data_IF_548254796553
#
_entry.id   IF_548254796553
#
_cell.length_a   1.000
_cell.length_b   1.000
_cell.length_c   1.000
_cell.angle_alpha   90.00
_cell.angle_beta   90.00
_cell.angle_gamma   90.00
#
_symmetry.space_group_name_H-M   'P 1'
#
loop_
_entity.id
_entity.type
_entity.pdbx_description
1 polymer ?
#
# COMPACT_ATOMS: atom_id res chain seq x y z
N UNK A 1 -3.31 -60.93 17.47
CA UNK A 1 -3.30 -60.31 18.65
C UNK A 1 -2.45 -59.08 18.30
N UNK A 2 -2.47 -57.54 17.84
CA UNK A 2 -1.57 -56.26 17.88
C UNK A 2 -3.53 -55.86 17.86
N UNK A 3 -3.04 -54.68 19.14
CA UNK A 3 -3.66 -53.63 19.68
C UNK A 3 -3.80 -52.15 18.82
N UNK A 4 -4.67 -51.69 17.85
CA UNK A 4 -4.34 -50.57 17.76
C UNK A 4 -4.79 -49.52 18.66
N UNK A 5 -4.07 -48.67 18.36
CA UNK A 5 -4.14 -47.09 19.40
C UNK A 5 -5.30 -46.13 18.67
N UNK A 6 -6.18 -45.68 19.11
CA UNK A 6 -6.99 -45.04 18.52
C UNK A 6 -6.44 -43.51 19.20
N UNK A 7 -6.03 -42.72 18.31
CA UNK A 7 -5.62 -41.35 18.89
C UNK A 7 -6.67 -40.45 19.12
N UNK A 8 -8.17 -39.62 19.90
CA UNK A 8 -9.10 -38.87 19.96
C UNK A 8 -7.98 -38.00 20.08
N UNK A 9 -8.76 -37.02 18.55
CA UNK A 9 -8.02 -35.47 19.18
C UNK A 9 -9.28 -34.89 19.58
N UNK A 10 -9.05 -34.53 20.78
CA UNK A 10 -10.32 -33.86 21.75
C UNK A 10 -9.25 -31.97 21.49
N UNK A 11 -10.29 -31.63 20.83
CA UNK A 11 -11.05 -29.93 20.46
C UNK A 11 -10.78 -29.13 22.19
N UNK A 12 -10.22 -28.88 22.78
CA UNK A 12 -10.37 -28.59 24.17
C UNK A 12 -10.45 -26.83 24.19
N UNK A 13 -12.06 -26.64 23.75
CA UNK A 13 -12.08 -25.15 23.99
C UNK A 13 -12.22 -24.37 25.31
N UNK A 14 -10.98 -23.95 25.45
CA UNK A 14 -10.70 -23.28 26.57
C UNK A 14 -11.58 -22.04 26.67
N UNK A 15 -12.99 -21.80 27.17
CA UNK A 15 -13.45 -21.29 27.18
C UNK A 15 -12.97 -20.24 28.77
N UNK A 16 -12.08 -19.09 28.96
CA UNK A 16 -11.29 -18.74 29.97
C UNK A 16 -12.74 -17.90 30.37
N UNK A 17 -13.57 -17.74 31.45
CA UNK A 17 -13.95 -16.65 32.25
C UNK A 17 -13.21 -16.78 33.35
N UNK A 18 -12.34 -15.59 32.92
CA UNK A 18 -12.03 -14.35 33.54
C UNK A 18 -12.50 -13.63 34.81
N UNK A 19 -13.29 -14.52 35.62
CA UNK A 19 -13.72 -13.68 37.13
C UNK A 19 -12.45 -12.19 37.17
N UNK A 20 -12.30 -10.99 36.75
CA UNK A 20 -12.17 -10.39 37.00
C UNK A 20 -12.42 -9.55 38.24
N UNK A 21 -11.81 -10.10 39.35
CA UNK A 21 -12.02 -9.54 41.02
C UNK A 21 -11.11 -8.07 40.90
N UNK A 22 -11.69 -7.07 40.99
CA UNK A 22 -11.21 -5.84 40.49
C UNK A 22 -9.65 -5.22 41.38
N UNK A 23 -8.92 -6.12 40.97
CA UNK A 23 -7.20 -5.63 41.28
C UNK A 23 -6.71 -4.35 40.41
N UNK A 24 -6.38 -3.90 41.85
CA UNK A 24 -6.14 -2.14 41.63
C UNK A 24 -5.02 -2.60 41.09
N UNK A 25 -4.31 -2.53 39.70
CA UNK A 25 -3.39 -2.56 38.89
C UNK A 25 -2.97 -0.74 38.57
N UNK A 26 -2.37 -0.29 39.19
CA UNK A 26 -2.11 1.15 39.10
C UNK A 26 -1.34 1.32 37.55
N UNK A 27 -1.66 1.00 36.43
CA UNK A 27 -1.41 0.95 35.34
C UNK A 27 -1.53 3.22 35.16
N UNK A 28 -0.38 3.66 34.75
CA UNK A 28 -0.39 4.90 34.64
C UNK A 28 -1.27 4.97 33.35
N UNK A 29 -2.52 5.63 33.50
CA UNK A 29 -3.60 5.98 32.45
C UNK A 29 -2.58 6.04 30.66
N UNK A 30 -2.91 5.82 30.06
CA UNK A 30 -2.54 6.55 28.39
C UNK A 30 -3.22 7.46 28.14
N UNK A 31 -3.28 7.56 26.84
CA UNK A 31 -3.66 9.15 26.09
C UNK A 31 -5.15 8.22 25.77
N UNK A 32 -4.79 6.56 24.93
CA UNK A 32 -5.68 6.22 24.03
C UNK A 32 -6.69 5.63 25.04
N UNK A 33 -6.70 5.26 26.61
CA UNK A 33 -7.66 4.76 27.41
C UNK A 33 -8.30 5.88 28.46
N UNK A 34 -7.67 6.81 28.45
CA UNK A 34 -8.30 8.60 28.66
C UNK A 34 -9.43 8.97 27.80
N UNK A 35 -9.11 8.79 26.66
CA UNK A 35 -10.22 9.50 25.51
C UNK A 35 -11.20 8.31 25.31
N UNK A 36 -11.07 7.33 25.51
CA UNK A 36 -12.14 6.26 25.52
C UNK A 36 -12.84 6.18 27.03
N UNK A 37 -12.39 6.55 27.73
CA UNK A 37 -13.20 6.28 29.26
C UNK A 37 -14.42 7.38 29.23
N UNK A 38 -15.64 6.70 30.12
CA UNK A 38 -16.64 7.05 30.32
C UNK A 38 -16.81 7.69 31.81
N UNK A 39 -15.77 6.91 32.42
CA UNK A 39 -15.47 7.26 33.87
C UNK A 39 -15.32 8.63 34.41
N UNK A 40 -16.42 9.01 34.98
CA UNK A 40 -16.41 10.68 35.71
C UNK A 40 -15.19 10.41 37.08
N UNK A 41 -14.36 11.52 37.22
CA UNK A 41 -13.38 11.68 37.73
C UNK A 41 -13.78 12.56 39.15
N UNK A 42 -13.89 12.48 40.27
CA UNK A 42 -14.57 13.17 41.64
C UNK A 42 -13.19 14.35 42.15
N UNK A 43 -13.67 15.61 41.47
CA UNK A 43 -12.57 16.71 41.58
C UNK A 43 -12.68 17.84 40.87
N UNK A 44 -11.93 18.66 40.84
CA UNK A 44 -12.35 19.95 40.70
C UNK A 44 -10.67 20.69 39.55
N UNK A 45 -11.02 21.39 38.44
CA UNK A 45 -10.41 21.71 38.07
C UNK A 45 -9.77 23.41 38.92
N UNK A 46 -8.69 23.98 39.12
CA UNK A 46 -8.30 25.01 39.73
C UNK A 46 -6.96 25.52 39.23
N UNK A 47 -7.36 26.66 39.10
CA UNK A 47 -6.15 27.47 37.92
C UNK A 47 -5.50 29.32 39.05
N UNK A 48 -4.32 29.02 38.70
CA UNK A 48 -3.31 29.26 39.16
C UNK A 48 -2.65 30.32 39.11
N UNK A 49 -2.32 31.33 39.47
CA UNK A 49 -0.72 31.63 38.67
C UNK A 49 0.33 31.40 37.94
N UNK A 50 0.14 30.29 38.19
CA UNK A 50 1.31 29.07 38.07
C UNK A 50 1.09 28.23 36.77
N UNK A 51 -0.69 28.00 36.91
CA UNK A 51 -1.62 27.19 35.66
C UNK A 51 -2.68 26.62 36.28
N UNK A 52 -3.19 25.62 35.35
CA UNK A 52 -4.15 24.66 35.87
C UNK A 52 -3.78 23.78 36.73
N UNK A 53 -3.93 22.71 37.90
CA UNK A 53 -3.99 22.08 38.61
C UNK A 53 -5.55 21.13 39.17
N UNK A 54 -5.85 19.88 38.73
CA UNK A 54 -7.11 18.85 39.26
C UNK A 54 -6.57 18.54 40.81
N UNK A 55 -7.35 19.14 41.38
CA UNK A 55 -7.51 18.47 43.04
C UNK A 55 -8.62 17.27 42.64
N UNK A 56 -7.96 16.20 43.37
CA UNK A 56 -9.26 14.84 43.43
C UNK A 56 -9.74 15.06 44.83
N UNK A 57 -11.14 14.92 44.94
CA UNK A 57 -12.15 14.84 45.53
C UNK A 57 -11.85 14.03 46.65
N UNK A 58 -11.29 13.03 45.84
CA UNK A 58 -11.39 11.70 46.69
C UNK A 58 -10.43 10.92 47.54
N UNK A 59 -8.98 11.65 47.02
CA UNK A 59 -7.92 11.40 47.43
C UNK A 59 -7.79 12.86 48.55
N UNK A 60 -7.76 13.96 48.72
CA UNK A 60 -7.90 14.63 49.05
C UNK A 60 -6.58 15.29 48.36
N UNK A 61 -6.19 15.21 47.24
CA UNK A 61 -4.61 15.51 46.79
C UNK A 61 -4.35 15.84 45.27
N UNK A 62 -3.91 16.87 44.69
CA UNK A 62 -3.61 17.19 43.31
C UNK A 62 -2.83 16.15 42.61
N UNK A 63 -3.33 15.76 41.38
CA UNK A 63 -3.25 14.59 40.65
C UNK A 63 -1.96 15.42 39.70
N UNK A 64 -0.44 14.26 39.84
CA UNK A 64 0.55 14.40 39.14
C UNK A 64 1.03 13.14 38.42
N UNK A 65 1.77 13.39 37.04
CA UNK A 65 2.21 12.27 36.14
C UNK A 65 1.32 11.36 35.63
N UNK A 66 -0.08 12.27 35.26
CA UNK A 66 -0.93 11.43 34.75
C UNK A 66 -2.24 11.62 33.68
N UNK A 67 -2.70 11.55 32.85
CA UNK A 67 -3.43 12.00 32.33
C UNK A 67 -4.65 11.75 32.71
N UNK A 68 -5.88 12.58 32.18
CA UNK A 68 -7.26 12.81 32.90
C UNK A 68 -7.82 13.79 31.88
N UNK A 69 -9.47 12.86 31.91
CA UNK A 69 -10.30 13.48 31.05
C UNK A 69 -11.42 14.04 32.03
N UNK A 70 -11.48 15.44 31.74
CA UNK A 70 -12.45 16.53 33.21
C UNK A 70 -13.26 17.00 32.01
N UNK A 71 -14.61 16.28 32.38
CA UNK A 71 -15.65 16.73 31.20
C UNK A 71 -15.08 16.24 29.88
N UNK A 72 -15.43 17.27 28.68
CA UNK A 72 -14.71 16.92 27.48
C UNK A 72 -13.59 17.22 26.80
N UNK A 73 -12.39 17.66 28.32
CA UNK A 73 -11.18 17.70 27.81
C UNK A 73 -10.15 16.84 28.58
N UNK A 74 -8.98 16.60 27.81
CA UNK A 74 -7.88 15.45 28.39
C UNK A 74 -6.91 16.56 28.64
N UNK A 75 -6.22 16.58 29.87
CA UNK A 75 -5.02 17.07 30.41
C UNK A 75 -4.07 16.26 31.01
N UNK A 76 -2.89 16.50 30.69
CA UNK A 76 -1.96 15.69 31.40
C UNK A 76 -0.84 16.34 32.51
N UNK A 77 -1.17 16.05 33.55
CA UNK A 77 -0.71 16.76 34.61
C UNK A 77 1.29 16.01 35.23
N UNK A 78 1.76 17.03 34.69
CA UNK A 78 2.79 17.14 35.31
C UNK A 78 3.24 16.40 36.72
N UNK A 79 4.79 16.63 36.93
CA UNK A 79 5.59 15.96 38.41
C UNK A 79 5.17 17.11 39.52
N UNK A 80 4.62 18.36 38.96
CA UNK A 80 4.32 19.43 39.58
C UNK A 80 3.28 19.62 39.94
N UNK A 81 2.37 18.63 39.17
CA UNK A 81 0.87 19.11 39.89
C UNK A 81 0.05 19.96 38.73
N UNK A 82 0.62 20.59 37.29
CA UNK A 82 0.26 21.38 36.80
C UNK A 82 -0.04 21.06 35.49
N UNK A 83 -0.82 21.33 34.86
CA UNK A 83 -1.78 20.61 33.62
C UNK A 83 -0.32 20.82 32.10
N UNK A 84 0.18 20.22 31.73
CA UNK A 84 0.76 20.51 30.32
C UNK A 84 0.26 21.22 29.37
N UNK A 85 1.51 22.06 28.76
CA UNK A 85 1.02 23.36 28.06
C UNK A 85 2.06 22.72 26.83
N UNK A 86 1.59 23.03 25.60
CA UNK A 86 2.70 22.84 24.40
C UNK A 86 3.06 21.32 24.11
N UNK A 87 3.97 20.92 23.55
CA UNK A 87 4.51 19.61 23.18
C UNK A 87 4.40 18.76 23.96
N UNK A 88 4.09 17.25 24.10
CA UNK A 88 4.33 16.52 24.95
C UNK A 88 4.72 14.90 24.22
N UNK A 89 5.99 14.64 24.30
CA UNK A 89 6.06 13.02 24.11
C UNK A 89 5.80 12.06 24.36
N UNK A 90 5.21 10.62 24.36
CA UNK A 90 4.70 9.89 25.02
C UNK A 90 4.72 8.87 24.26
N UNK A 91 5.37 7.69 24.66
CA UNK A 91 5.38 6.46 23.62
C UNK A 91 5.71 6.39 22.11
N UNK A 92 6.56 7.04 22.17
CA UNK A 92 7.41 8.14 20.70
C UNK A 92 5.97 8.83 19.67
N UNK A 93 5.41 9.49 20.26
CA UNK A 93 4.33 9.60 19.51
C UNK A 93 4.06 11.16 20.49
N UNK A 94 3.96 12.52 19.54
CA UNK A 94 3.80 13.86 19.95
C UNK A 94 2.05 14.35 20.25
N UNK A 95 2.17 14.82 21.34
CA UNK A 95 1.26 15.42 21.43
C UNK A 95 1.19 17.05 21.85
N UNK A 96 0.19 17.71 21.47
CA UNK A 96 0.21 19.04 22.02
C UNK A 96 -1.18 19.95 22.17
N UNK A 97 -1.09 20.52 24.02
CA UNK A 97 -1.61 21.19 24.60
C UNK A 97 -1.87 22.34 24.39
N UNK A 98 -2.62 23.27 24.56
CA UNK A 98 -3.24 24.36 24.29
C UNK A 98 -2.63 25.16 25.94
N UNK A 99 -2.51 26.47 26.09
CA UNK A 99 -2.66 27.37 27.09
C UNK A 99 -3.29 27.20 28.07
N UNK A 100 -4.68 26.66 28.02
CA UNK A 100 -5.22 25.95 29.70
C UNK A 100 -4.87 24.81 29.74
N UNK A 101 -4.21 23.99 28.80
CA UNK A 101 -3.28 22.81 29.05
C UNK A 101 -4.34 21.64 28.27
N UNK A 102 -5.59 22.05 27.67
CA UNK A 102 -6.47 20.97 27.11
C UNK A 102 -5.49 20.21 26.08
N UNK A 103 -5.61 18.88 25.68
CA UNK A 103 -5.61 18.19 24.62
C UNK A 103 -5.90 18.79 23.06
N UNK A 104 -5.51 18.86 22.26
CA UNK A 104 -5.84 19.40 20.91
C UNK A 104 -5.90 18.38 19.78
N UNK A 105 -6.95 18.28 19.13
CA UNK A 105 -7.20 17.28 18.05
C UNK A 105 -7.45 18.33 17.12
N UNK A 106 -7.39 17.37 15.77
CA UNK A 106 -7.71 17.92 14.28
C UNK A 106 -6.63 19.24 14.05
N UNK A 107 -6.95 19.80 12.71
CA UNK A 107 -6.00 20.49 12.50
C UNK A 107 -5.13 21.78 13.33
N UNK A 108 -3.97 21.98 13.27
CA UNK A 108 -3.53 22.77 14.57
C UNK A 108 -2.69 23.59 13.40
N UNK A 109 -2.51 24.74 13.86
CA UNK A 109 -1.42 25.75 13.00
C UNK A 109 -0.61 26.21 14.17
N UNK A 110 0.63 25.66 14.56
CA UNK A 110 1.31 25.59 16.12
C UNK A 110 2.66 26.43 15.18
N UNK A 111 3.00 27.52 15.72
CA UNK A 111 3.66 28.78 15.05
C UNK A 111 3.48 28.73 13.58
N UNK A 112 4.74 28.47 12.95
CA UNK A 112 4.37 28.63 11.01
C UNK A 112 4.05 26.90 10.81
N UNK A 113 3.92 26.07 11.50
CA UNK A 113 3.71 24.65 10.91
C UNK A 113 2.37 24.37 11.18
N UNK A 114 1.67 23.33 10.43
CA UNK A 114 0.08 23.44 10.31
C UNK A 114 0.86 21.47 10.73
N UNK A 115 -0.11 21.11 11.58
CA UNK A 115 -0.36 19.54 12.26
C UNK A 115 -1.63 19.11 11.86
N UNK A 116 -2.31 17.75 12.23
CA UNK A 116 -3.11 17.36 12.21
C UNK A 116 -3.11 16.51 13.52
N UNK A 117 -3.74 16.44 14.63
CA UNK A 117 -3.92 15.72 15.97
C UNK A 117 -4.89 14.68 15.82
N UNK A 118 -4.88 13.24 15.41
CA UNK A 118 -5.81 12.69 15.50
C UNK A 118 -6.93 12.88 16.72
N UNK A 119 -8.22 12.65 16.20
CA UNK A 119 -9.06 12.84 17.16
C UNK A 119 -10.29 12.02 17.45
N UNK A 120 -10.16 10.45 16.90
CA UNK A 120 -11.11 9.40 17.07
C UNK A 120 -10.30 8.35 16.11
N UNK A 121 -8.69 7.90 16.42
CA UNK A 121 -8.14 6.75 15.87
C UNK A 121 -7.51 5.94 16.61
N UNK A 122 -8.19 5.03 17.90
CA UNK A 122 -8.10 4.01 18.29
C UNK A 122 -6.70 4.56 18.93
N UNK A 123 -5.77 3.89 19.12
CA UNK A 123 -4.01 4.31 19.88
C UNK A 123 -3.39 5.18 19.25
N UNK A 124 -3.97 5.87 18.11
CA UNK A 124 -3.01 7.15 17.65
C UNK A 124 -4.00 8.38 18.01
N UNK A 125 -5.01 8.33 18.91
CA UNK A 125 -5.88 9.75 18.75
C UNK A 125 -5.15 10.73 20.24
N UNK A 126 -5.35 11.74 19.84
CA UNK A 126 -4.71 12.84 20.10
C UNK A 126 -3.06 12.92 19.77
N UNK A 127 -2.87 12.34 19.13
CA UNK A 127 -1.40 12.55 18.60
C UNK A 127 -1.06 13.02 17.29
N UNK A 128 0.11 13.62 16.91
CA UNK A 128 0.18 13.94 15.86
C UNK A 128 0.41 13.00 14.46
N UNK A 129 -0.09 13.38 13.60
CA UNK A 129 0.34 12.51 12.11
C UNK A 129 1.23 12.33 11.71
N UNK A 130 1.42 11.53 10.54
CA UNK A 130 2.84 11.17 10.66
C UNK A 130 3.15 10.61 9.11
N UNK A 131 3.65 10.29 8.05
CA UNK A 131 3.57 10.00 6.94
C UNK A 131 2.27 10.16 6.09
N UNK A 132 2.14 9.64 4.83
CA UNK A 132 1.12 9.77 3.87
C UNK A 132 -0.21 8.91 4.97
N UNK A 133 -1.41 9.75 5.21
CA UNK A 133 -2.35 9.88 5.73
C UNK A 133 -3.57 10.02 5.06
N UNK A 134 -4.89 9.42 5.14
CA UNK A 134 -5.92 10.15 4.80
C UNK A 134 -6.84 10.86 5.92
N UNK A 135 -7.60 11.73 5.52
CA UNK A 135 -8.00 12.48 6.58
C UNK A 135 -9.14 13.50 5.23
N UNK A 136 -10.35 12.92 5.83
CA UNK A 136 -11.92 13.46 5.19
C UNK A 136 -11.70 13.12 3.68
N UNK A 137 -11.47 11.71 3.30
CA UNK A 137 -11.34 11.69 1.97
C UNK A 137 -10.43 11.86 1.05
N UNK A 138 -9.30 13.00 1.99
CA UNK A 138 -7.88 13.62 0.81
C UNK A 138 -6.83 13.09 1.79
N UNK A 139 -5.66 12.94 0.82
CA UNK A 139 -4.11 12.28 1.70
C UNK A 139 -3.56 13.13 1.84
N UNK A 140 -3.10 13.45 2.74
CA UNK A 140 -1.69 14.24 3.21
C UNK A 140 -0.39 13.66 3.68
N UNK A 141 0.50 14.18 3.44
CA UNK A 141 1.64 14.07 4.35
C UNK A 141 1.79 14.83 4.97
N UNK A 142 2.57 13.91 5.96
CA UNK A 142 3.47 14.67 7.23
C UNK A 142 4.73 14.09 7.70
N UNK A 143 5.95 15.13 8.26
CA UNK A 143 6.76 14.68 8.79
C UNK A 143 7.07 13.21 9.67
N UNK A 144 8.40 12.92 9.74
CA UNK A 144 8.19 12.07 11.10
C UNK A 144 7.91 12.94 12.65
N UNK A 145 8.25 14.47 12.38
CA UNK A 145 8.18 15.38 13.43
C UNK A 145 6.26 15.73 13.62
N UNK A 146 5.53 15.61 12.08
CA UNK A 146 4.23 15.51 12.19
C UNK A 146 4.11 16.70 11.73
N UNK A 147 4.88 17.84 11.09
CA UNK A 147 4.64 18.62 10.00
C UNK A 147 4.07 18.37 9.01
N UNK A 148 3.07 18.84 8.81
CA UNK A 148 2.38 19.15 7.16
C UNK A 148 3.61 19.55 6.47
N UNK A 149 3.56 18.45 5.11
CA UNK A 149 4.68 18.90 4.05
C UNK A 149 3.92 18.45 2.82
N UNK A 150 5.08 20.06 2.21
CA UNK A 150 4.24 20.15 0.43
C UNK A 150 5.10 19.72 -0.67
N UNK A 151 4.80 19.89 -2.10
CA UNK A 151 5.49 19.65 -2.82
C UNK A 151 5.81 17.95 -2.84
N UNK A 152 6.56 17.92 -4.35
CA UNK A 152 7.07 16.49 -4.63
C UNK A 152 7.54 15.80 -3.22
N UNK A 153 6.78 14.47 -3.20
CA UNK A 153 7.41 13.26 -1.71
C UNK A 153 7.63 12.20 -2.50
N UNK A 154 8.93 11.80 -2.12
CA UNK A 154 9.25 9.90 -2.74
C UNK A 154 8.80 9.51 -1.54
N UNK A 155 7.70 8.31 -1.56
CA UNK A 155 6.87 7.66 -0.85
C UNK A 155 7.02 6.26 -1.10
N UNK A 156 7.43 4.94 -0.42
CA UNK A 156 7.25 3.76 -1.15
C UNK A 156 7.92 3.69 -2.84
N UNK A 157 9.09 4.57 -2.93
CA UNK A 157 9.32 4.14 -4.51
C UNK A 157 8.56 5.06 -5.57
N UNK A 158 7.59 5.78 -4.92
CA UNK A 158 6.87 6.75 -5.67
C UNK A 158 6.80 7.97 -5.51
N UNK A 159 7.01 8.93 -6.65
CA UNK A 159 6.65 10.21 -6.52
C UNK A 159 5.21 10.87 -5.97
N UNK A 160 4.90 11.35 -5.21
CA UNK A 160 3.59 12.44 -4.97
C UNK A 160 3.75 13.82 -4.91
N UNK A 161 3.05 14.58 -5.61
CA UNK A 161 2.54 15.99 -5.16
C UNK A 161 1.51 16.28 -4.11
N UNK A 162 1.89 16.96 -2.90
CA UNK A 162 1.41 17.40 -2.21
C UNK A 162 1.15 19.34 -2.72
N UNK A 163 -0.14 19.85 -3.02
CA UNK A 163 -0.27 20.83 -3.13
C UNK A 163 0.15 21.89 -2.07
N UNK A 164 0.90 22.94 -1.92
CA UNK A 164 1.78 24.24 -1.47
C UNK A 164 0.32 24.98 -0.32
N UNK A 165 -1.22 24.82 -1.60
CA UNK A 165 -2.11 26.04 -1.07
C UNK A 165 -2.73 25.06 0.21
N UNK A 166 -2.75 23.49 -0.01
CA UNK A 166 -3.98 23.09 0.33
C UNK A 166 -3.91 21.66 1.21
N UNK A 167 -1.98 21.15 0.80
CA UNK A 167 -1.57 19.92 1.38
C UNK A 167 -2.34 19.24 1.18
N UNK A 168 -3.12 18.69 0.34
CA UNK A 168 -4.18 17.67 -0.50
C UNK A 168 -3.16 17.04 -1.45
N UNK A 169 -3.23 15.57 -1.57
CA UNK A 169 -2.36 15.06 -2.96
C UNK A 169 -3.08 15.40 -4.10
N UNK A 170 -2.25 15.42 -5.55
CA UNK A 170 -2.67 15.79 -6.57
C UNK A 170 -3.34 14.13 -6.62
N UNK A 171 -4.38 14.25 -7.27
CA UNK A 171 -4.44 13.14 -8.60
C UNK A 171 -5.24 12.87 -9.52
N UNK A 172 -5.19 12.53 -10.87
CA UNK A 172 -5.74 12.77 -12.14
C UNK A 172 -5.11 14.23 -12.19
N UNK A 173 -4.02 14.26 -12.59
CA UNK A 173 -3.54 15.89 -13.18
C UNK A 173 -2.65 15.98 -13.27
N UNK A 174 -1.93 17.04 -13.84
CA UNK A 174 -0.43 17.75 -14.51
C UNK A 174 -0.16 18.53 -13.44
N UNK A 175 0.88 18.17 -12.38
CA UNK A 175 1.89 18.87 -11.89
C UNK A 175 3.44 19.62 -12.78
N UNK A 176 3.41 21.00 -13.17
CA UNK A 176 4.22 21.04 -14.04
C UNK A 176 4.39 19.90 -15.50
N UNK A 177 5.45 19.71 -15.62
CA UNK A 177 5.85 18.72 -16.78
C UNK A 177 5.27 17.30 -16.29
N UNK A 178 4.39 16.79 -14.95
CA UNK A 178 4.71 15.53 -14.58
C UNK A 178 3.00 15.53 -14.51
N UNK A 179 2.85 14.63 -15.22
CA UNK A 179 1.04 13.57 -15.00
C UNK A 179 1.11 12.87 -13.64
N UNK A 180 0.05 13.03 -12.85
CA UNK A 180 0.05 11.96 -11.43
C UNK A 180 -1.26 11.39 -12.02
N UNK A 181 -1.25 10.01 -11.59
CA UNK A 181 -2.40 9.03 -11.50
C UNK A 181 -3.38 9.00 -10.77
N UNK A 182 -4.70 8.15 -11.38
CA UNK A 182 -5.73 8.31 -10.00
C UNK A 182 -5.28 7.84 -8.62
N UNK A 183 -3.88 7.36 -8.28
CA UNK A 183 -3.90 6.81 -7.19
C UNK A 183 -2.48 7.97 -6.27
N UNK A 184 -2.56 9.38 -7.25
CA UNK A 184 -1.42 10.22 -6.67
C UNK A 184 -0.15 9.95 -7.11
N UNK A 185 0.13 9.12 -7.90
CA UNK A 185 2.08 8.46 -8.40
C UNK A 185 2.33 9.34 -9.45
N UNK A 186 3.14 10.14 -9.57
CA UNK A 186 3.62 10.64 -10.70
C UNK A 186 4.07 9.58 -11.16
N UNK A 187 3.28 9.79 -12.98
CA UNK A 187 3.78 8.79 -14.18
C UNK A 187 4.39 9.56 -14.40
N UNK A 188 5.88 9.04 -15.22
CA UNK A 188 6.70 9.60 -16.22
C UNK A 188 6.41 10.38 -17.11
N UNK A 189 6.36 11.53 -17.41
CA UNK A 189 5.60 12.18 -18.14
C UNK A 189 5.91 11.74 -19.86
N UNK A 190 5.25 10.89 -19.91
CA UNK A 190 4.92 9.96 -21.15
C UNK A 190 3.93 10.97 -22.02
N UNK A 191 4.74 12.03 -22.29
CA UNK A 191 4.69 13.58 -23.18
C UNK A 191 3.89 12.79 -24.53
N UNK A 192 2.54 12.19 -24.71
CA UNK A 192 2.31 11.62 -26.08
C UNK A 192 3.40 10.16 -25.65
N UNK A 193 3.04 8.95 -25.06
CA UNK A 193 3.69 7.78 -25.32
C UNK A 193 3.18 7.85 -26.92
N UNK A 194 4.47 8.19 -27.96
CA UNK A 194 3.76 7.84 -29.47
C UNK A 194 3.88 6.01 -29.53
N UNK A 195 3.02 5.93 -29.67
CA UNK A 195 2.92 4.52 -30.38
C UNK A 195 3.66 4.46 -31.03
N UNK A 196 4.44 3.24 -30.74
CA UNK A 196 5.91 3.25 -32.02
C UNK A 196 5.61 2.01 -32.40
N UNK A 197 5.05 1.49 -32.51
CA UNK A 197 4.17 -0.07 -33.41
C UNK A 197 5.08 -0.52 -33.06
N UNK A 198 6.17 -0.87 -32.11
CA UNK A 198 7.43 -1.53 -31.98
C UNK A 198 7.53 -2.40 -29.92
N UNK A 199 7.79 -3.35 -30.12
CA UNK A 199 8.57 -3.62 -28.74
C UNK A 199 9.70 -4.46 -28.66
N UNK A 200 10.75 -3.72 -28.31
CA UNK A 200 12.43 -4.16 -28.34
C UNK A 200 12.66 -5.49 -27.77
N UNK A 201 11.39 -5.88 -26.74
CA UNK A 201 11.95 -6.74 -25.71
C UNK A 201 10.36 -7.69 -25.30
N UNK A 202 10.48 -8.71 -25.78
CA UNK A 202 9.23 -9.36 -25.09
C UNK A 202 9.95 -10.60 -24.04
N UNK A 203 9.34 -10.65 -22.92
CA UNK A 203 9.46 -11.22 -21.65
C UNK A 203 8.76 -12.16 -20.91
N UNK A 204 8.93 -13.10 -20.67
CA UNK A 204 7.85 -14.24 -20.47
C UNK A 204 8.35 -15.97 -20.03
N UNK A 205 7.30 -16.44 -20.09
CA UNK A 205 7.24 -17.76 -20.12
C UNK A 205 7.19 -18.63 -21.60
N UNK A 206 6.83 -19.94 -21.27
CA UNK A 206 6.36 -20.95 -23.19
C UNK A 206 5.86 -20.25 -24.09
N UNK A 207 4.56 -19.69 -23.28
CA UNK A 207 3.90 -18.81 -24.25
C UNK A 207 4.61 -17.29 -24.90
N UNK A 208 5.40 -16.55 -24.53
CA UNK A 208 6.36 -15.65 -24.73
C UNK A 208 7.62 -16.46 -25.49
N UNK A 209 7.90 -17.71 -25.55
CA UNK A 209 8.25 -18.31 -26.85
C UNK A 209 7.96 -18.54 -27.58
N UNK A 210 6.89 -19.34 -27.75
CA UNK A 210 5.95 -19.42 -28.77
C UNK A 210 5.49 -18.06 -29.55
N UNK A 211 5.16 -17.25 -29.28
CA UNK A 211 5.31 -15.81 -29.63
C UNK A 211 6.40 -15.46 -30.50
N UNK A 212 7.51 -15.71 -29.90
CA UNK A 212 9.21 -15.68 -30.81
C UNK A 212 9.25 -16.33 -31.59
N UNK A 213 9.17 -17.95 -31.24
CA UNK A 213 8.80 -18.82 -32.96
C UNK A 213 7.99 -18.71 -33.82
N UNK A 214 6.51 -18.36 -33.87
CA UNK A 214 5.29 -17.53 -34.79
C UNK A 214 5.74 -16.69 -35.02
N UNK A 215 6.35 -15.65 -34.73
CA UNK A 215 6.95 -14.11 -35.20
C UNK A 215 8.42 -14.25 -36.06
N UNK A 216 9.55 -14.92 -36.12
CA UNK A 216 10.55 -14.96 -36.10
C UNK A 216 11.38 -13.76 -35.08
N UNK A 217 11.00 -13.32 -34.19
CA UNK A 217 11.49 -12.54 -33.29
C UNK A 217 12.08 -13.39 -31.84
N UNK A 218 12.43 -14.04 -31.93
CA UNK A 218 13.20 -15.24 -30.74
C UNK A 218 14.43 -14.00 -30.06
N UNK A 219 15.06 -14.07 -31.07
CA UNK A 219 16.22 -13.13 -30.86
C UNK A 219 16.01 -11.63 -29.65
N UNK A 220 14.92 -11.22 -29.79
CA UNK A 220 14.13 -10.63 -29.11
C UNK A 220 13.25 -10.96 -27.48
N UNK A 221 13.31 -12.12 -27.37
CA UNK A 221 12.83 -12.86 -26.30
C UNK A 221 13.60 -12.98 -25.19
N UNK A 222 13.46 -12.97 -24.10
CA UNK A 222 13.82 -13.20 -22.74
C UNK A 222 13.26 -13.72 -22.14
N UNK A 223 13.23 -15.78 -22.72
CA UNK A 223 11.58 -16.47 -21.78
C UNK A 223 12.16 -17.88 -22.31
N UNK A 224 11.80 -18.18 -21.55
CA UNK A 224 12.09 -20.14 -21.55
C UNK A 224 10.46 -20.88 -20.79
N UNK A 225 10.34 -22.22 -21.44
CA UNK A 225 9.02 -22.65 -21.24
C UNK A 225 9.36 -23.17 -20.13
N UNK A 226 8.18 -23.13 -19.22
CA UNK A 226 7.47 -23.72 -17.98
C UNK A 226 8.14 -22.36 -16.72
N UNK A 227 8.36 -21.76 -16.96
CA UNK A 227 8.80 -20.40 -16.02
C UNK A 227 7.87 -20.03 -15.57
N UNK A 228 8.29 -19.54 -14.03
CA UNK A 228 7.58 -18.31 -13.02
C UNK A 228 8.34 -17.23 -12.93
N UNK A 229 7.47 -16.90 -11.63
CA UNK A 229 8.36 -15.82 -11.19
C UNK A 229 9.97 -16.06 -10.02
N UNK A 230 9.95 -16.92 -9.81
CA UNK A 230 11.34 -17.49 -9.12
C UNK A 230 12.49 -17.20 -10.20
N UNK A 231 12.39 -17.78 -11.29
CA UNK A 231 13.21 -17.48 -12.95
C UNK A 231 13.11 -15.95 -13.29
N UNK A 232 12.15 -15.42 -13.16
CA UNK A 232 12.02 -14.32 -13.29
C UNK A 232 13.22 -13.09 -12.76
N UNK A 233 12.91 -13.57 -11.61
CA UNK A 233 14.28 -13.06 -10.31
C UNK A 233 15.38 -13.23 -10.52
N UNK A 234 15.58 -14.42 -10.81
CA UNK A 234 16.98 -15.27 -10.89
C UNK A 234 17.51 -14.91 -12.19
N UNK A 235 16.42 -14.94 -13.19
CA UNK A 235 17.11 -15.10 -14.86
C UNK A 235 16.82 -13.66 -15.33
N UNK A 236 15.45 -13.89 -15.88
CA UNK A 236 14.89 -12.44 -16.49
C UNK A 236 15.40 -11.76 -16.42
N UNK A 237 15.10 -11.24 -15.03
CA UNK A 237 15.12 -9.62 -14.41
C UNK A 237 16.67 -9.25 -14.74
N UNK A 238 17.48 -9.91 -14.19
CA UNK A 238 19.03 -9.79 -14.35
C UNK A 238 19.32 -9.84 -16.25
N UNK A 239 18.48 -10.37 -17.28
CA UNK A 239 19.08 -10.25 -18.62
C UNK A 239 17.99 -8.92 -18.94
N UNK A 240 17.47 -8.69 -18.48
CA UNK A 240 16.52 -7.89 -18.70
C UNK A 240 17.20 -6.13 -18.20
N UNK A 241 17.38 -6.04 -17.48
CA UNK A 241 18.36 -5.36 -16.40
C UNK A 241 19.75 -5.02 -17.45
N UNK A 242 20.55 -5.86 -17.93
CA UNK A 242 21.40 -5.73 -18.56
C UNK A 242 20.91 -4.78 -19.80
N UNK A 243 20.48 -5.11 -20.93
CA UNK A 243 19.36 -4.66 -22.04
C UNK A 243 18.86 -3.15 -22.04
N UNK A 244 18.25 -3.37 -20.61
CA UNK A 244 17.68 -1.64 -20.31
C UNK A 244 19.24 -0.74 -20.13
N UNK A 245 19.79 -0.99 -19.24
CA UNK A 245 21.08 -0.05 -18.99
C UNK A 245 21.69 0.23 -20.71
N UNK A 246 21.38 -0.75 -21.41
CA UNK A 246 22.06 0.17 -22.75
C UNK A 246 21.34 0.73 -23.53
N UNK A 247 19.81 -0.13 -23.36
CA UNK A 247 19.01 1.12 -24.19
C UNK A 247 17.86 1.45 -22.97
N UNK A 248 17.77 2.54 -22.21
CA UNK A 248 17.38 3.03 -20.80
C UNK A 248 15.66 3.22 -22.06
N UNK A 249 15.59 3.64 -23.34
CA UNK A 249 13.98 4.09 -23.50
C UNK A 249 13.38 2.90 -24.26
N UNK A 250 13.89 1.52 -24.09
CA UNK A 250 13.04 0.23 -24.87
C UNK A 250 11.78 0.05 -24.30
N UNK A 251 11.19 -0.21 -25.63
CA UNK A 251 9.77 -0.65 -25.00
C UNK A 251 9.59 -2.45 -24.82
N UNK A 252 9.07 -2.45 -23.72
CA UNK A 252 9.58 -3.93 -22.98
C UNK A 252 8.06 -4.62 -23.00
N UNK A 253 7.63 -6.14 -23.07
CA UNK A 253 6.13 -6.75 -22.51
C UNK A 253 6.81 -7.67 -21.87
N UNK A 254 6.00 -7.95 -20.77
CA UNK A 254 6.19 -8.74 -19.50
C UNK A 254 5.00 -9.40 -19.83
N UNK A 255 5.06 -11.13 -19.56
CA UNK A 255 3.82 -11.70 -19.95
C UNK A 255 4.48 -13.25 -19.15
N UNK A 256 4.02 -13.37 -17.61
CA UNK A 256 3.96 -14.14 -16.80
C UNK A 256 2.92 -14.60 -16.14
N UNK A 257 2.74 -15.67 -15.45
CA UNK A 257 1.79 -15.72 -14.59
C UNK A 257 0.48 -17.38 -14.51
N UNK A 258 0.63 -17.85 -16.04
CA UNK A 258 -0.10 -18.94 -15.83
C UNK A 258 0.65 -20.02 -15.46
N UNK A 259 1.68 -20.11 -15.00
CA UNK A 259 2.52 -21.10 -14.32
C UNK A 259 2.53 -21.49 -12.33
N UNK A 260 2.36 -20.18 -12.52
CA UNK A 260 2.34 -19.79 -11.10
C UNK A 260 1.43 -18.41 -10.55
N UNK A 261 -0.42 -18.47 -10.84
CA UNK A 261 -0.85 -17.66 -10.46
C UNK A 261 -0.76 -17.04 -9.63
N UNK A 262 -0.94 -18.33 -8.14
CA UNK A 262 -0.93 -17.80 -7.18
C UNK A 262 0.46 -16.45 -6.36
N UNK A 263 1.13 -16.29 -7.36
CA UNK A 263 2.54 -15.26 -6.52
C UNK A 263 2.39 -14.03 -6.99
N UNK A 264 1.07 -13.88 -7.89
CA UNK A 264 0.68 -12.32 -8.38
C UNK A 264 1.24 -11.26 -7.29
N UNK A 265 1.52 -11.44 -6.30
CA UNK A 265 1.67 -10.45 -5.08
C UNK A 265 3.43 -10.29 -5.24
N UNK A 266 4.02 -11.09 -5.51
CA UNK A 266 5.78 -11.58 -5.65
C UNK A 266 5.60 -10.61 -7.06
N UNK A 267 4.81 -10.71 -8.40
CA UNK A 267 4.91 -9.95 -9.23
C UNK A 267 4.95 -8.72 -9.27
N UNK A 268 3.84 -8.69 -8.55
CA UNK A 268 3.50 -6.71 -8.30
C UNK A 268 5.03 -6.22 -7.94
N UNK A 269 5.33 -6.63 -6.64
CA UNK A 269 6.49 -5.98 -6.13
C UNK A 269 7.42 -6.01 -6.82
N UNK A 270 7.64 -7.14 -7.74
CA UNK A 270 9.08 -6.91 -8.61
C UNK A 270 9.04 -6.24 -9.53
N UNK A 271 7.81 -6.23 -10.39
CA UNK A 271 7.65 -5.30 -11.26
C UNK A 271 7.53 -3.53 -11.00
N UNK A 272 7.45 -3.51 -9.78
CA UNK A 272 6.92 -1.93 -9.36
C UNK A 272 8.61 -1.57 -9.13
N UNK A 273 9.31 -2.43 -8.62
CA UNK A 273 10.97 -2.13 -8.19
C UNK A 273 11.69 -2.06 -9.61
N UNK A 274 11.14 -2.70 -10.83
CA UNK A 274 11.54 -3.04 -11.85
C UNK A 274 11.57 -1.55 -13.01
N UNK A 275 10.14 -0.84 -12.82
CA UNK A 275 9.71 0.33 -13.34
C UNK A 275 10.16 1.50 -12.41
N UNK A 276 10.86 1.27 -11.02
CA UNK A 276 11.36 2.76 -9.99
C UNK A 276 12.33 2.63 -10.59
N UNK A 277 13.39 1.62 -10.82
CA UNK A 277 14.61 1.36 -11.45
C UNK A 277 15.17 2.47 -13.08
N UNK A 278 14.10 1.91 -13.54
CA UNK A 278 13.96 2.23 -15.25
C UNK A 278 12.86 2.94 -15.65
N UNK A 279 12.93 4.01 -15.37
CA UNK A 279 11.99 5.22 -15.35
C UNK A 279 11.73 5.70 -16.74
N UNK A 280 12.55 5.38 -17.64
CA UNK A 280 12.75 5.66 -19.14
C UNK A 280 12.09 4.57 -19.80
N UNK A 281 12.23 3.71 -19.49
CA UNK A 281 11.46 2.54 -20.30
C UNK A 281 10.70 2.29 -20.55
N UNK A 282 9.49 2.24 -21.31
CA UNK A 282 7.98 1.58 -21.70
C UNK A 282 8.27 0.27 -21.54
N UNK A 283 7.98 0.04 -20.36
CA UNK A 283 7.44 -1.59 -19.54
C UNK A 283 5.91 -1.68 -19.51
N UNK A 284 5.20 -2.76 -20.01
CA UNK A 284 4.12 -3.24 -20.21
C UNK A 284 4.27 -4.74 -19.58
N UNK A 285 2.81 -4.94 -19.31
CA UNK A 285 2.12 -5.87 -18.66
C UNK A 285 1.49 -6.46 -19.32
N UNK A 286 1.97 -7.31 -20.06
CA UNK A 286 0.12 -8.27 -21.02
C UNK A 286 -0.63 -9.37 -19.86
N UNK A 287 -1.79 -8.96 -20.05
CA UNK A 287 -2.49 -10.29 -19.08
C UNK A 287 -2.50 -11.21 -19.25
N UNK A 288 -2.19 -12.44 -18.31
CA UNK A 288 -2.16 -14.05 -18.97
C UNK A 288 -3.18 -14.20 -19.60
N UNK A 289 -3.30 -14.69 -21.00
CA UNK A 289 -4.30 -15.02 -21.55
C UNK A 289 -5.13 -16.46 -21.44
N UNK A 290 -6.20 -16.05 -21.65
CA UNK A 290 -7.12 -17.12 -21.48
C UNK A 290 -6.43 -18.64 -22.24
N UNK A 291 -7.19 -19.97 -20.88
CA UNK A 291 -7.17 -20.90 -21.75
C UNK A 291 -8.12 -22.11 -22.56
N UNK A 292 -8.02 -22.63 -23.32
CA UNK A 292 -9.07 -23.44 -23.77
C UNK A 292 -10.24 -23.96 -22.67
N UNK A 293 -11.63 -24.25 -23.12
CA UNK A 293 -12.36 -24.89 -21.98
C UNK A 293 -11.69 -26.70 -22.37
N UNK A 294 -11.14 -27.13 -23.19
CA UNK A 294 -11.13 -28.48 -23.43
C UNK A 294 -9.92 -28.60 -22.51
N UNK A 295 -8.74 -27.73 -21.98
CA UNK A 295 -7.42 -27.69 -21.21
C UNK A 295 -7.61 -28.12 -20.07
N UNK A 296 -7.46 -29.65 -19.33
CA UNK A 296 -7.83 -29.82 -18.29
C UNK A 296 -6.41 -31.01 -17.53
N UNK A 297 -5.78 -29.64 -17.52
CA UNK A 297 -4.15 -30.16 -16.81
C UNK A 297 -4.07 -29.36 -14.88
N UNK A 298 -5.96 -29.39 -14.63
CA UNK A 298 -5.71 -29.11 -13.05
C UNK A 298 -4.87 -28.19 -12.54
N UNK A 299 -4.20 -27.45 -13.29
CA UNK A 299 -3.07 -26.35 -13.01
C UNK A 299 -3.32 -24.88 -12.65
N UNK A 300 -4.61 -24.62 -13.44
CA UNK A 300 -4.30 -23.42 -13.66
C UNK A 300 -5.77 -23.21 -14.41
N UNK A 301 -6.99 -22.13 -14.16
CA UNK A 301 -7.81 -22.58 -14.22
C UNK A 301 -8.40 -20.86 -15.26
N UNK A 302 -9.36 -20.75 -15.97
CA UNK A 302 -9.73 -19.48 -16.74
C UNK A 302 -10.11 -18.48 -15.11
N UNK A 303 -10.46 -19.38 -14.26
CA UNK A 303 -11.04 -18.38 -13.01
C UNK A 303 -9.99 -17.91 -12.19
N UNK A 304 -8.77 -18.76 -11.79
CA UNK A 304 -7.85 -18.03 -11.71
C UNK A 304 -6.39 -17.17 -12.36
N UNK A 305 -6.87 -17.25 -13.54
CA UNK A 305 -6.26 -16.26 -14.98
C UNK A 305 -7.19 -15.25 -14.73
N UNK A 306 -8.32 -14.98 -14.68
CA UNK A 306 -9.25 -13.66 -13.99
C UNK A 306 -8.70 -12.63 -13.10
N UNK A 307 -8.42 -13.70 -12.20
CA UNK A 307 -7.95 -13.10 -10.68
C UNK A 307 -6.83 -12.69 -10.93
N UNK A 308 -6.04 -13.70 -11.03
CA UNK A 308 -4.44 -12.79 -11.48
C UNK A 308 -4.74 -11.56 -12.25
N UNK A 309 -5.15 -11.58 -13.24
CA UNK A 309 -5.70 -10.15 -14.00
C UNK A 309 -5.99 -8.72 -13.45
N UNK A 310 -6.94 -9.28 -12.91
CA UNK A 310 -7.86 -8.60 -12.00
C UNK A 310 -6.74 -7.70 -10.51
N UNK A 311 -6.07 -8.19 -10.49
CA UNK A 311 -5.15 -7.61 -9.31
C UNK A 311 -3.46 -7.30 -10.01
N UNK A 312 -3.74 -7.67 -11.49
CA UNK A 312 -2.51 -6.75 -12.17
C UNK A 312 -2.64 -5.56 -13.12
N UNK A 313 -3.41 -5.52 -13.50
CA UNK A 313 -4.67 -4.53 -13.71
C UNK A 313 -4.53 -3.19 -12.95
N UNK A 314 -5.48 -3.76 -11.78
CA UNK A 314 -5.56 -2.94 -10.25
C UNK A 314 -4.05 -2.51 -10.30
N UNK A 315 -2.94 -2.90 -10.33
CA UNK A 315 -1.55 -3.03 -9.94
C UNK A 315 -1.40 -1.86 -11.03
N UNK A 316 -1.01 -1.67 -11.95
CA UNK A 316 -0.55 -1.00 -13.34
C UNK A 316 -1.38 -0.54 -14.55
N UNK A 317 -3.00 0.03 -13.93
CA UNK A 317 -3.80 0.17 -14.94
C UNK A 317 -3.07 0.85 -16.23
N UNK A 318 -2.21 1.35 -16.00
CA UNK A 318 -1.62 2.84 -17.25
C UNK A 318 -0.54 2.04 -18.40
N UNK A 319 0.14 0.77 -18.23
CA UNK A 319 0.88 -0.10 -18.58
C UNK A 319 -0.01 -1.66 -18.69
N UNK A 320 -1.38 -1.53 -18.54
CA UNK A 320 -1.92 -3.17 -18.79
C UNK A 320 -2.30 -3.25 -20.08
N UNK A 321 -1.81 -4.19 -20.61
CA UNK A 321 -2.16 -4.89 -22.15
C UNK A 321 -3.16 -6.01 -22.04
N UNK A 322 -4.44 -5.39 -22.05
CA UNK A 322 -5.66 -6.46 -21.64
C UNK A 322 -5.97 -7.56 -23.17
N UNK A 323 -4.69 -8.40 -23.51
CA UNK A 323 -5.07 -9.30 -24.36
C UNK A 323 -5.78 -10.44 -23.88
N UNK A 324 -6.11 -10.32 -23.03
CA UNK A 324 -7.43 -11.50 -22.28
C UNK A 324 -8.71 -11.30 -22.79
N UNK A 325 -9.04 -10.36 -22.98
CA UNK A 325 -10.34 -9.46 -22.97
C UNK A 325 -10.50 -9.48 -24.93
N UNK A 326 -9.35 -9.20 -25.38
CA UNK A 326 -9.20 -9.14 -26.99
C UNK A 326 -9.42 -10.33 -27.28
N UNK A 327 -8.56 -11.45 -27.38
CA UNK A 327 -8.54 -13.52 -27.16
C UNK A 327 -9.92 -13.17 -27.44
N UNK A 328 -10.66 -13.57 -26.18
CA UNK A 328 -12.25 -13.67 -25.79
C UNK A 328 -13.17 -13.25 -26.89
N UNK A 329 -13.04 -11.89 -27.63
CA UNK A 329 -13.72 -11.18 -28.39
C UNK A 329 -13.39 -12.07 -29.85
N UNK A 330 -12.51 -12.55 -30.12
CA UNK A 330 -11.93 -12.86 -31.80
C UNK A 330 -11.94 -14.23 -31.93
N UNK A 331 -12.54 -15.25 -30.46
CA UNK A 331 -12.22 -16.48 -30.63
C UNK A 331 -10.62 -17.45 -31.23
N UNK A 332 -10.19 -17.04 -29.77
CA UNK A 332 -8.85 -18.10 -30.19
C UNK A 332 -8.91 -19.16 -30.40
N UNK A 333 -7.30 -19.87 -31.23
CA UNK A 333 -6.84 -21.30 -31.34
C UNK A 333 -5.94 -21.80 -30.35
N UNK A 334 -6.08 -22.52 -30.19
CA UNK A 334 -5.06 -23.12 -29.23
C UNK A 334 -4.04 -24.59 -29.51
N UNK A 335 -3.30 -25.20 -29.63
CA UNK A 335 -2.68 -26.63 -30.09
C UNK A 335 -2.79 -27.03 -28.98
N UNK A 336 -2.38 -27.11 -27.48
CA UNK A 336 -2.88 -28.20 -26.52
C UNK A 336 -3.60 -27.50 -25.44
N UNK A 337 -4.77 -26.69 -25.96
CA UNK A 337 -5.37 -25.72 -24.66
C UNK A 337 -4.87 -24.98 -23.93
N UNK A 338 -3.44 -24.57 -23.78
CA UNK A 338 -2.47 -23.78 -23.21
C UNK A 338 -2.17 -22.90 -24.19
N UNK A 339 -0.82 -23.27 -25.33
CA UNK A 339 -0.37 -22.99 -26.19
C UNK A 339 -1.19 -22.59 -27.20
N UNK A 340 -0.72 -21.47 -27.84
CA UNK A 340 -1.87 -20.60 -29.15
C UNK A 340 -1.26 -21.15 -30.44
N UNK A 341 -1.95 -21.40 -31.26
CA UNK A 341 -1.77 -21.55 -32.80
C UNK A 341 -1.15 -19.87 -33.31
N UNK A 342 0.07 -20.19 -34.38
CA UNK A 342 0.72 -19.12 -34.76
C UNK A 342 -0.31 -18.14 -35.13
N UNK A 343 -0.82 -18.29 -35.77
CA UNK A 343 -2.19 -17.48 -36.16
C UNK A 343 -2.88 -16.42 -34.90
N UNK A 344 -2.94 -17.21 -33.69
CA UNK A 344 -3.54 -16.56 -32.58
C UNK A 344 -2.13 -16.00 -32.13
N UNK A 345 -0.91 -16.39 -32.33
CA UNK A 345 0.36 -15.61 -31.49
C UNK A 345 0.24 -13.81 -32.27
N UNK A 346 0.00 -14.38 -34.00
CA UNK A 346 -0.11 -13.14 -34.81
C UNK A 346 -0.41 -11.92 -34.08
N UNK A 347 -2.21 -12.50 -34.19
CA UNK A 347 -3.26 -11.46 -33.32
C UNK A 347 -2.73 -11.13 -32.26
N UNK A 348 -2.04 -11.50 -31.16
CA UNK A 348 -1.75 -10.76 -29.86
C UNK A 348 -0.92 -9.93 -30.45
N UNK A 349 0.60 -10.42 -31.10
CA UNK A 349 1.37 -9.33 -31.46
C UNK A 349 0.73 -7.88 -31.94
N UNK A 350 0.32 -8.32 -32.88
CA UNK A 350 -0.81 -6.97 -33.85
C UNK A 350 -1.67 -6.09 -32.87
N UNK A 351 -2.42 -6.57 -31.72
CA UNK A 351 -2.99 -6.28 -30.85
C UNK A 351 -1.97 -5.42 -30.04
N UNK A 352 -1.22 -5.53 -29.66
CA UNK A 352 0.20 -5.64 -28.32
C UNK A 352 0.88 -4.23 -29.42
N UNK A 353 1.09 -4.44 -30.87
CA UNK A 353 1.66 -3.17 -31.48
C UNK A 353 0.90 -2.27 -31.67
N UNK A 354 -0.37 -2.64 -31.59
CA UNK A 354 -1.27 -1.06 -31.66
C UNK A 354 -1.51 -0.12 -30.50
N UNK A 355 -0.86 -0.50 -29.60
CA UNK A 355 -0.83 -0.49 -27.46
C UNK A 355 0.00 0.37 -27.16
N UNK A 356 1.59 -0.31 -27.73
CA UNK A 356 2.79 0.68 -27.54
C UNK A 356 3.57 1.47 -28.43
#
# INVERSE_FOLDING_TARGET
MKKQKKYVLGILMCMILCFLAPGINGQAATPENVMQSSRAVSGKLETTGKGVRYYNSRTGKYEKKKWLKVKNNIYYFTSKGYAKTGWKTHNGRKYYFDQKGRLVTSWQKIGKYTYYMWKNKGNLSGSAATGKVQIAKRYYYFSKKGVMETGWKKIAGYYYYFSPQTGQMAVNTTVGKYKVDSRGRRVSSTSGKKNTGKVDYWVGDSRTVGLGSALGVSKKCIAQVGMGHSWYLTTAEKKLKKVLKKNPNATVVINFGVNDHGNIRKYISSYQKLINSYPNAQIWFMSVNPIDSKYKSGYVSNKDINRFNKKLKAAFPDRYLDTNSYLKKIKFKTVDGLHYTDATYRKIYNYVLSKV
#
